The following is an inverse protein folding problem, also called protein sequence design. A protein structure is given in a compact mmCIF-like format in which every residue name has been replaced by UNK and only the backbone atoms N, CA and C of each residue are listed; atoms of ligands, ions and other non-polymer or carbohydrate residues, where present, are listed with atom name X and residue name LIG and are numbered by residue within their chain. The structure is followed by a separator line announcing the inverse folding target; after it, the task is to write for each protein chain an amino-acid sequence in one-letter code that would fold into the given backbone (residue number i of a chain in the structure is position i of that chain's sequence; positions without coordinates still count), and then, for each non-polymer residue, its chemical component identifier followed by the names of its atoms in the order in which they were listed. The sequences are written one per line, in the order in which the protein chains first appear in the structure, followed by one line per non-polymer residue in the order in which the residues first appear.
data_IF_372965254157
#
_entry.id   IF_372965254157
#
_cell.length_a   1.000
_cell.length_b   1.000
_cell.length_c   1.000
_cell.angle_alpha   90.00
_cell.angle_beta   90.00
_cell.angle_gamma   90.00
#
_symmetry.space_group_name_H-M   'P 1'
#
loop_
_entity.id
_entity.type
_entity.pdbx_description
1 polymer ?
#
# COMPACT_ATOMS: atom_id res chain seq x y z
N UNK A 1 -7.99 5.29 -25.02
CA UNK A 1 -6.74 3.84 -24.99
C UNK A 1 -7.17 3.14 -22.99
N UNK A 2 -7.20 1.94 -23.34
CA UNK A 2 -7.25 1.23 -22.04
C UNK A 2 -6.44 0.81 -21.00
N UNK A 3 -7.10 0.91 -19.60
CA UNK A 3 -6.38 0.96 -18.40
C UNK A 3 -5.49 -0.40 -18.60
N UNK A 4 -4.26 -0.33 -18.69
CA UNK A 4 -3.52 -1.84 -18.95
C UNK A 4 -3.79 -2.36 -17.85
N UNK A 5 -4.22 -3.85 -18.17
CA UNK A 5 -4.23 -4.33 -16.86
C UNK A 5 -2.83 -4.53 -16.16
N UNK A 6 -2.83 -5.16 -14.73
CA UNK A 6 -1.71 -4.96 -13.73
C UNK A 6 -0.95 -5.60 -14.30
N UNK A 7 -0.76 -6.79 -14.67
CA UNK A 7 0.46 -7.94 -15.25
C UNK A 7 1.54 -7.07 -16.63
N UNK A 8 0.67 -6.14 -17.77
CA UNK A 8 1.43 -5.54 -18.72
C UNK A 8 1.86 -4.20 -17.54
N UNK A 9 1.68 -3.50 -16.69
CA UNK A 9 2.18 -2.72 -15.62
C UNK A 9 3.61 -3.67 -14.85
N UNK A 10 3.08 -4.40 -14.71
CA UNK A 10 4.96 -5.10 -13.64
C UNK A 10 5.62 -5.71 -14.67
N UNK A 11 5.12 -6.27 -16.17
CA UNK A 11 6.14 -6.83 -17.18
C UNK A 11 7.08 -5.59 -17.77
N UNK A 12 6.85 -3.87 -17.30
CA UNK A 12 6.64 -2.69 -18.35
C UNK A 12 8.22 -2.37 -17.28
N UNK A 13 7.87 -2.21 -15.67
CA UNK A 13 8.50 -1.66 -14.65
C UNK A 13 9.42 -2.42 -13.95
N UNK A 14 9.10 -3.41 -13.62
CA UNK A 14 10.22 -4.61 -12.68
C UNK A 14 11.13 -4.75 -13.72
N UNK A 15 12.65 -4.54 -13.58
CA UNK A 15 14.01 -4.96 -13.87
C UNK A 15 14.08 -6.06 -13.98
N UNK A 16 13.79 -6.97 -13.00
CA UNK A 16 13.84 -8.31 -12.70
C UNK A 16 12.73 -9.40 -12.75
N UNK A 17 11.82 -8.50 -14.03
CA UNK A 17 10.54 -9.33 -14.66
C UNK A 17 11.37 -10.62 -15.42
N UNK A 18 10.48 -11.88 -14.90
CA UNK A 18 10.63 -13.14 -15.37
C UNK A 18 8.98 -13.36 -15.56
N UNK A 19 8.50 -14.20 -16.55
CA UNK A 19 7.07 -14.54 -16.92
C UNK A 19 7.01 -15.71 -15.55
N UNK A 20 7.58 -16.54 -15.68
CA UNK A 20 7.73 -17.75 -14.74
C UNK A 20 7.10 -17.63 -13.12
N UNK A 21 8.27 -16.85 -12.10
CA UNK A 21 8.27 -16.42 -11.26
C UNK A 21 7.06 -15.34 -10.68
N UNK A 22 6.58 -14.82 -11.71
CA UNK A 22 5.56 -13.59 -11.81
C UNK A 22 4.06 -14.03 -11.86
N UNK A 23 4.28 -14.81 -12.68
CA UNK A 23 2.83 -15.83 -13.22
C UNK A 23 2.17 -16.69 -11.75
N UNK A 24 3.20 -17.27 -11.25
CA UNK A 24 3.43 -17.97 -9.80
C UNK A 24 2.55 -17.27 -9.06
N UNK A 25 3.73 -16.01 -8.59
CA UNK A 25 3.33 -15.15 -7.30
C UNK A 25 1.67 -14.36 -7.59
N UNK A 26 1.38 -13.99 -8.80
CA UNK A 26 -0.18 -13.64 -9.19
C UNK A 26 -0.93 -15.35 -9.48
N UNK A 27 -1.58 -16.46 -9.14
CA UNK A 27 -1.77 -17.43 -8.88
C UNK A 27 -1.40 -17.47 -7.56
N UNK A 28 -0.34 -17.12 -7.07
CA UNK A 28 -0.42 -17.35 -5.36
C UNK A 28 -1.36 -16.07 -4.60
N UNK A 29 -1.00 -15.40 -5.17
CA UNK A 29 -2.22 -13.93 -4.56
C UNK A 29 -3.89 -14.43 -5.27
N UNK A 30 -4.41 -14.59 -6.04
CA UNK A 30 -5.40 -14.52 -6.51
C UNK A 30 -6.17 -16.15 -5.74
N UNK A 31 -4.85 -16.80 -5.10
CA UNK A 31 -5.89 -18.19 -4.58
C UNK A 31 -5.96 -19.51 -5.16
N UNK A 32 -5.94 -18.94 -6.85
CA UNK A 32 -5.82 -19.79 -7.94
C UNK A 32 -4.59 -20.64 -8.18
N UNK A 33 -3.94 -21.10 -6.91
CA UNK A 33 -2.66 -22.19 -6.72
C UNK A 33 -3.49 -22.89 -5.80
N UNK A 34 -2.66 -24.22 -6.08
CA UNK A 34 -2.91 -25.70 -5.06
C UNK A 34 -2.04 -25.06 -3.97
N UNK A 35 -2.16 -24.11 -3.17
CA UNK A 35 -1.68 -24.11 -1.92
C UNK A 35 -2.63 -23.47 -0.71
N UNK A 36 -2.54 -23.77 0.44
CA UNK A 36 -2.69 -22.96 1.73
C UNK A 36 -2.93 -21.76 1.17
N UNK A 37 -4.58 -21.26 1.54
CA UNK A 37 -5.10 -19.83 1.51
C UNK A 37 -3.98 -18.85 2.47
N UNK A 38 -3.80 -18.04 2.04
CA UNK A 38 -3.37 -16.62 2.98
C UNK A 38 -4.32 -16.52 3.81
N UNK A 39 -4.43 -16.05 4.89
CA UNK A 39 -5.64 -15.78 6.13
C UNK A 39 -5.79 -14.17 5.89
N UNK A 40 -6.86 -14.23 6.28
CA UNK A 40 -7.33 -12.74 6.28
C UNK A 40 -6.83 -11.96 7.13
N UNK A 41 -5.80 -12.28 8.07
CA UNK A 41 -5.23 -11.60 8.86
C UNK A 41 -3.68 -11.23 8.16
N UNK A 42 -3.31 -11.92 7.27
CA UNK A 42 -2.05 -11.30 6.53
C UNK A 42 -2.96 -10.56 4.80
N UNK A 43 -3.75 -10.96 4.73
CA UNK A 43 -4.35 -9.72 3.83
C UNK A 43 -4.69 -8.45 4.30
N UNK A 44 -4.85 -8.53 5.03
CA UNK A 44 -5.60 -6.91 5.95
C UNK A 44 -4.14 -5.95 5.87
N UNK A 45 -3.82 -4.68 4.91
CA UNK A 45 -2.90 -4.07 4.69
C UNK A 45 -2.28 -3.01 6.06
N UNK A 46 -3.39 -2.68 6.84
CA UNK A 46 -2.86 -2.50 7.82
C UNK A 46 -2.42 -3.04 9.19
N UNK A 47 -2.94 -4.55 9.18
CA UNK A 47 -2.11 -5.36 10.06
C UNK A 47 -0.83 -5.39 9.19
N UNK A 48 -0.63 -5.93 8.12
CA UNK A 48 0.67 -6.50 7.68
C UNK A 48 1.83 -4.85 7.43
N UNK A 49 0.93 -3.90 7.63
CA UNK A 49 1.86 -2.65 7.29
C UNK A 49 3.13 -2.40 8.41
N UNK A 50 2.09 -2.44 9.46
CA UNK A 50 2.51 -2.26 11.23
C UNK A 50 3.05 -3.54 11.48
N UNK A 51 3.13 -4.55 11.00
CA UNK A 51 4.05 -5.68 10.81
C UNK A 51 5.62 -5.41 10.55
N UNK A 52 5.60 -4.73 9.20
CA UNK A 52 6.62 -4.84 8.51
C UNK A 52 7.69 -3.71 8.43
N UNK A 53 6.73 -2.40 8.60
CA UNK A 53 7.39 -1.41 9.27
C UNK A 53 6.89 -0.59 10.27
N UNK A 54 7.72 -1.18 11.51
CA UNK A 54 7.19 -0.60 12.74
C UNK A 54 7.68 0.54 13.47
N UNK A 55 8.54 1.96 12.24
CA UNK A 55 8.26 3.12 12.75
C UNK A 55 7.93 3.90 11.56
N UNK A 56 7.23 3.35 10.35
CA UNK A 56 6.86 3.98 9.37
C UNK A 56 7.61 4.45 8.32
N UNK A 57 8.83 4.67 8.75
CA UNK A 57 9.75 5.15 7.53
C UNK A 57 9.79 4.91 5.97
N UNK A 58 9.42 3.75 5.86
CA UNK A 58 8.75 3.04 4.67
C UNK A 58 7.78 4.16 4.03
N UNK A 59 7.11 4.64 4.35
CA UNK A 59 5.77 5.17 4.24
C UNK A 59 6.42 6.45 4.07
N UNK A 60 6.58 7.28 5.04
CA UNK A 60 7.23 8.53 5.28
C UNK A 60 8.83 8.65 3.91
N UNK A 61 9.27 7.72 3.16
CA UNK A 61 10.32 7.92 2.36
C UNK A 61 9.55 8.19 0.77
N UNK A 62 9.07 7.11 0.41
CA UNK A 62 8.00 6.79 -0.34
C UNK A 62 6.49 7.96 -0.64
N UNK A 63 6.41 8.21 0.92
CA UNK A 63 4.76 9.15 0.50
C UNK A 63 5.35 10.39 1.19
N UNK A 64 6.12 11.59 0.49
CA UNK A 64 6.53 12.50 1.73
C UNK A 64 5.37 13.57 2.48
N UNK A 65 3.76 13.59 1.40
CA UNK A 65 3.08 13.92 2.20
C UNK A 65 2.70 13.55 3.45
N UNK A 66 2.72 12.37 3.73
CA UNK A 66 2.50 11.68 4.95
C UNK A 66 3.53 12.10 6.10
N UNK A 67 4.84 12.56 5.78
CA UNK A 67 6.16 12.27 6.17
C UNK A 67 5.95 13.29 7.56
N UNK A 68 5.32 14.04 7.65
CA UNK A 68 4.50 14.74 9.01
C UNK A 68 3.68 14.17 9.91
N UNK A 69 2.99 13.39 9.54
CA UNK A 69 2.02 12.87 10.41
C UNK A 69 2.54 12.05 11.48
N UNK A 70 1.84 12.33 12.76
CA UNK A 70 2.37 11.16 14.12
C UNK A 70 1.94 9.88 13.42
N UNK A 71 3.13 9.08 14.24
CA UNK A 71 3.56 7.71 14.09
C UNK A 71 1.77 6.95 13.72
N UNK A 72 0.79 7.30 15.18
CA UNK A 72 -0.46 6.19 15.29
C UNK A 72 -1.15 6.67 14.59
N UNK A 73 -1.56 7.91 13.51
CA UNK A 73 -1.97 8.08 11.97
C UNK A 73 -1.60 8.12 11.04
N UNK A 74 -0.24 7.20 11.14
CA UNK A 74 0.54 7.08 9.92
C UNK A 74 -0.19 6.05 8.33
N UNK A 75 -0.60 4.68 9.16
CA UNK A 75 -1.29 3.96 8.89
C UNK A 75 -2.81 4.05 8.31
N UNK A 76 -3.21 4.94 8.74
CA UNK A 76 -4.68 5.03 8.74
C UNK A 76 -5.11 6.74 8.99
N UNK A 77 -4.37 7.43 7.54
CA UNK A 77 -4.48 8.74 8.02
C UNK A 77 -5.93 9.36 7.73
N UNK A 78 -7.23 8.61 7.54
CA UNK A 78 -8.42 9.29 7.62
C UNK A 78 -9.10 9.22 8.69
N UNK A 79 -8.25 8.60 10.00
CA UNK A 79 -8.84 9.05 11.45
C UNK A 79 -7.78 10.07 11.72
N UNK A 80 -7.25 10.96 11.38
CA UNK A 80 -6.48 12.32 11.90
C UNK A 80 -7.32 13.07 11.79
N UNK A 81 -7.64 13.77 13.33
CA UNK A 81 -8.40 14.54 13.51
C UNK A 81 -7.98 16.42 12.48
N UNK A 82 -8.77 16.34 12.02
CA UNK A 82 -8.36 17.78 11.80
C UNK A 82 -7.34 18.41 11.63
N UNK A 83 -7.48 19.26 13.64
CA UNK A 83 -6.03 19.89 13.74
C UNK A 83 -4.92 18.77 13.54
N UNK A 84 -5.01 17.92 13.89
CA UNK A 84 -3.58 17.28 13.28
C UNK A 84 -3.42 17.62 12.01
N UNK A 85 -4.06 17.09 10.95
CA UNK A 85 -4.06 17.48 9.54
C UNK A 85 -3.38 19.15 9.34
N UNK A 86 -3.54 20.04 9.96
CA UNK A 86 -3.42 20.91 10.04
C UNK A 86 -1.98 21.25 10.31
N UNK A 87 -1.62 20.78 11.70
CA UNK A 87 -0.46 21.19 12.51
C UNK A 87 0.69 20.15 11.40
N UNK A 88 0.25 19.18 10.99
CA UNK A 88 1.42 18.27 9.92
C UNK A 88 1.66 18.69 8.01
N UNK A 89 0.62 19.59 8.15
CA UNK A 89 0.60 20.19 6.24
C UNK A 89 0.26 18.74 5.78
N UNK A 90 -0.56 18.48 6.37
CA UNK A 90 -1.31 17.20 5.50
C UNK A 90 -3.06 16.99 5.34
N UNK A 91 -3.20 17.52 4.67
CA UNK A 91 -4.83 18.01 4.69
C UNK A 91 -5.65 16.73 3.56
N UNK A 92 -6.30 16.01 4.28
CA UNK A 92 -6.99 15.26 3.17
C UNK A 92 -7.63 15.40 1.86
N UNK A 93 -7.91 15.00 0.91
CA UNK A 93 -8.58 15.70 -0.30
C UNK A 93 -7.78 16.77 -0.61
N UNK A 94 -6.43 17.13 -0.54
CA UNK A 94 -5.73 18.58 -0.94
C UNK A 94 -4.10 18.11 -0.56
N UNK A 95 -3.99 17.51 0.15
CA UNK A 95 -2.40 17.06 -0.16
C UNK A 95 -2.52 15.63 -0.03
N UNK A 96 -3.27 15.24 0.42
CA UNK A 96 -3.34 13.73 0.77
C UNK A 96 -4.64 13.17 0.14
N UNK A 97 -4.69 11.90 -1.07
CA UNK A 97 -6.26 12.16 -1.42
C UNK A 97 -7.42 11.00 -0.47
N UNK A 98 -8.48 11.43 -0.55
CA UNK A 98 -9.31 10.03 0.64
C UNK A 98 -9.15 8.98 -0.06
N UNK A 99 -8.95 7.80 1.21
CA UNK A 99 -9.37 6.56 0.88
C UNK A 99 -10.15 6.56 -0.47
N UNK A 100 -10.16 5.15 -1.49
CA UNK A 100 -10.63 4.48 -2.49
C UNK A 100 -12.00 3.98 -2.22
N UNK A 101 -11.42 2.91 -1.35
CA UNK A 101 -12.35 1.83 -0.53
C UNK A 101 -12.21 1.35 0.87
#
# INVERSE_FOLDING_TARGET
MGIPTRQKIFSKYLIDFEWSPCAGNWMLQSSSFFNHQPDASTCCPLKYGRRVDLTGDYIRHYVPELSSLPHNFLFEPWLTPLSVQEKSSCVLGTNYPHRIV
#
